data_IF_804801796596
#
_entry.id   IF_804801796596
#
_cell.length_a   1.000
_cell.length_b   1.000
_cell.length_c   1.000
_cell.angle_alpha   90.00
_cell.angle_beta   90.00
_cell.angle_gamma   90.00
#
_symmetry.space_group_name_H-M   'P 1'
#
loop_
_entity.id
_entity.type
_entity.pdbx_description
1 polymer ?
#
# COMPACT_ATOMS: atom_id res chain seq x y z
N UNK A 1 -12.29 13.09 -21.36
CA UNK A 1 -11.44 12.59 -22.21
C UNK A 1 -10.17 13.01 -21.48
N UNK A 2 -9.58 12.83 -20.67
CA UNK A 2 -7.94 13.07 -20.22
C UNK A 2 -6.87 12.53 -21.12
N UNK A 3 -6.24 13.05 -21.82
CA UNK A 3 -5.19 12.84 -22.18
C UNK A 3 -4.47 12.58 -21.43
N UNK A 4 -3.70 11.40 -21.54
CA UNK A 4 -2.69 10.72 -20.67
C UNK A 4 -1.31 11.48 -21.75
N UNK A 5 -1.03 12.80 -20.93
CA UNK A 5 0.22 13.40 -21.85
C UNK A 5 1.16 12.23 -21.05
N UNK A 6 1.65 11.68 -22.26
CA UNK A 6 2.58 10.39 -22.18
C UNK A 6 3.96 11.47 -22.34
N UNK A 7 4.61 11.08 -20.79
CA UNK A 7 5.68 12.05 -20.76
C UNK A 7 7.03 10.97 -21.17
N UNK A 8 7.81 11.32 -21.96
CA UNK A 8 8.73 10.56 -23.01
C UNK A 8 9.97 10.74 -22.21
N UNK A 9 10.51 9.82 -21.67
CA UNK A 9 11.77 9.76 -21.22
C UNK A 9 12.86 9.32 -21.85
N UNK A 10 13.92 10.58 -21.91
CA UNK A 10 14.53 10.26 -23.17
C UNK A 10 16.03 9.75 -22.50
N UNK A 11 16.20 8.37 -23.22
CA UNK A 11 17.32 7.31 -23.10
C UNK A 11 19.10 7.73 -22.89
N UNK A 12 19.06 8.90 -24.01
CA UNK A 12 20.01 10.06 -23.97
C UNK A 12 19.32 11.26 -23.22
N UNK A 13 19.68 12.02 -22.85
CA UNK A 13 18.96 13.01 -22.38
C UNK A 13 19.80 14.21 -22.38
N UNK A 14 19.09 15.41 -23.15
CA UNK A 14 19.83 16.45 -23.97
C UNK A 14 19.12 17.78 -22.45
N UNK A 15 19.94 18.28 -21.75
CA UNK A 15 20.06 19.31 -20.95
C UNK A 15 19.57 18.98 -19.32
N UNK A 16 19.02 19.94 -18.88
CA UNK A 16 19.16 19.62 -16.91
C UNK A 16 17.56 18.72 -16.72
N UNK A 17 16.64 19.10 -17.80
CA UNK A 17 15.19 18.53 -17.09
C UNK A 17 15.02 17.25 -17.79
N UNK A 18 15.57 16.53 -19.07
CA UNK A 18 15.42 15.31 -19.28
C UNK A 18 16.47 14.36 -18.77
N UNK A 19 17.99 14.86 -18.19
CA UNK A 19 18.53 14.80 -17.21
C UNK A 19 17.91 14.23 -16.17
N UNK A 20 17.34 14.88 -15.30
CA UNK A 20 16.03 15.00 -14.02
C UNK A 20 15.04 14.00 -14.28
N UNK A 21 14.59 14.00 -15.85
CA UNK A 21 13.18 12.92 -15.84
C UNK A 21 14.18 11.36 -16.26
N UNK A 22 14.87 11.72 -16.78
CA UNK A 22 16.11 10.07 -16.93
C UNK A 22 16.31 9.61 -15.25
N UNK A 23 16.93 10.38 -14.30
CA UNK A 23 17.48 10.10 -12.90
C UNK A 23 16.33 9.65 -12.48
N UNK A 24 15.39 10.44 -12.34
CA UNK A 24 13.39 9.66 -11.74
C UNK A 24 13.63 8.11 -12.29
N UNK A 25 13.35 8.02 -13.26
CA UNK A 25 12.98 7.47 -13.96
C UNK A 25 13.87 6.27 -13.53
N UNK A 26 15.18 6.09 -13.66
CA UNK A 26 15.86 5.18 -13.01
C UNK A 26 15.75 4.80 -11.64
N UNK A 27 15.32 5.90 -10.52
CA UNK A 27 15.46 5.62 -9.16
C UNK A 27 14.07 5.16 -9.06
N UNK A 28 12.83 5.32 -9.64
CA UNK A 28 11.35 5.08 -9.66
C UNK A 28 12.03 3.46 -10.17
N UNK A 29 12.17 2.99 -11.11
CA UNK A 29 12.19 1.79 -11.93
C UNK A 29 13.17 0.55 -11.17
N UNK A 30 13.68 1.54 -10.41
CA UNK A 30 15.05 0.36 -9.56
C UNK A 30 14.40 -0.02 -8.33
N UNK A 31 13.65 1.47 -7.72
CA UNK A 31 12.82 0.75 -6.49
C UNK A 31 12.02 0.10 -6.65
N UNK A 32 11.02 -0.28 -7.56
CA UNK A 32 10.20 -1.20 -7.42
C UNK A 32 9.93 -2.45 -8.17
N UNK A 33 11.46 -2.51 -7.92
CA UNK A 33 11.90 -3.88 -8.58
C UNK A 33 11.57 -4.81 -7.30
N UNK A 34 10.59 -5.83 -7.40
CA UNK A 34 10.30 -7.03 -5.88
C UNK A 34 12.00 -7.34 -5.69
N UNK A 35 12.93 -7.21 -6.19
CA UNK A 35 14.23 -7.91 -5.30
C UNK A 35 14.69 -6.81 -4.63
N UNK A 36 14.25 -5.50 -5.50
CA UNK A 36 15.43 -4.19 -4.61
C UNK A 36 13.85 -4.02 -3.34
N UNK A 37 13.02 -3.99 -3.62
CA UNK A 37 11.95 -3.77 -2.30
C UNK A 37 12.33 -4.90 -1.21
N UNK A 38 12.39 -6.12 -1.79
CA UNK A 38 12.67 -6.90 -1.08
C UNK A 38 13.94 -6.75 0.06
N UNK A 39 14.82 -6.95 -0.79
CA UNK A 39 16.46 -5.79 -0.11
C UNK A 39 16.41 -4.95 0.40
N UNK A 40 15.20 -3.58 0.54
CA UNK A 40 15.52 -2.20 1.19
C UNK A 40 14.56 -2.81 2.64
N UNK A 41 13.95 -3.62 2.22
CA UNK A 41 12.99 -3.76 3.75
C UNK A 41 13.70 -4.83 4.89
N UNK A 42 14.55 -5.74 3.99
CA UNK A 42 15.32 -6.38 4.85
C UNK A 42 16.74 -5.88 5.66
N UNK A 43 17.07 -4.64 4.93
CA UNK A 43 18.18 -4.18 5.27
C UNK A 43 18.27 -3.23 6.46
N UNK A 44 18.95 -3.40 7.90
CA UNK A 44 19.31 -2.78 8.73
C UNK A 44 19.46 -0.98 7.98
N UNK A 45 19.96 -0.96 7.47
CA UNK A 45 20.68 0.50 7.00
C UNK A 45 20.01 1.05 5.62
N UNK A 46 18.20 0.75 5.69
CA UNK A 46 17.39 1.55 4.92
C UNK A 46 18.04 2.23 4.00
N UNK A 47 18.00 3.61 4.67
CA UNK A 47 18.55 4.92 4.36
C UNK A 47 19.40 5.21 3.45
N UNK A 48 21.01 4.26 3.92
CA UNK A 48 22.58 4.37 3.56
C UNK A 48 22.04 3.24 1.82
N UNK A 49 20.95 2.68 1.73
CA UNK A 49 20.60 2.32 0.23
C UNK A 49 20.27 2.73 -0.56
N UNK A 50 19.28 3.75 -0.14
CA UNK A 50 18.19 4.52 -0.78
C UNK A 50 18.68 5.75 -1.68
N UNK A 51 19.87 6.15 -0.44
CA UNK A 51 21.06 7.23 -0.88
C UNK A 51 21.60 6.46 -1.94
N UNK A 52 22.30 5.51 -1.75
CA UNK A 52 23.35 4.90 -2.75
C UNK A 52 22.32 4.34 -3.96
N UNK A 53 21.16 4.02 -3.89
CA UNK A 53 20.36 4.27 -4.93
C UNK A 53 19.66 5.59 -5.92
N UNK A 54 19.97 6.55 -5.16
CA UNK A 54 19.74 8.19 -5.77
C UNK A 54 20.89 8.42 -6.49
N UNK A 55 21.80 8.30 -5.72
CA UNK A 55 23.42 8.33 -6.23
C UNK A 55 23.91 7.64 -7.74
N UNK A 56 23.38 6.73 -7.61
CA UNK A 56 23.54 6.44 -8.74
C UNK A 56 22.94 6.16 -10.10
N UNK A 57 21.29 6.20 -9.54
CA UNK A 57 20.56 6.94 -10.93
C UNK A 57 20.47 8.15 -11.38
N UNK A 58 21.45 9.21 -10.57
CA UNK A 58 21.92 10.48 -11.04
C UNK A 58 23.21 10.39 -11.73
N UNK A 59 23.98 9.65 -11.27
CA UNK A 59 25.60 9.43 -11.81
C UNK A 59 25.13 8.73 -13.49
N UNK A 60 24.35 7.89 -13.48
CA UNK A 60 24.03 7.33 -14.64
C UNK A 60 23.12 7.95 -16.02
N UNK A 61 22.33 9.00 -15.52
CA UNK A 61 21.78 10.02 -15.64
C UNK A 61 22.58 10.89 -16.94
N UNK A 62 23.45 11.39 -16.17
CA UNK A 62 24.70 12.28 -16.71
C UNK A 62 25.42 11.98 -17.65
N UNK A 63 26.00 10.45 -17.26
CA UNK A 63 26.56 10.23 -17.93
C UNK A 63 26.34 9.44 -19.67
N UNK A 64 25.23 9.68 -19.21
CA UNK A 64 24.01 9.50 -20.54
C UNK A 64 24.20 11.23 -21.19
N UNK A 65 23.79 11.95 -20.54
CA UNK A 65 23.89 13.33 -21.18
C UNK A 65 25.66 13.16 -21.80
N UNK A 66 26.46 12.41 -21.44
CA UNK A 66 27.76 12.93 -21.96
C UNK A 66 28.77 13.67 -20.92
N UNK A 67 27.91 14.31 -19.49
CA UNK A 67 29.10 14.54 -18.81
C UNK A 67 30.46 13.56 -18.36
N UNK A 68 31.79 14.20 -17.21
CA UNK A 68 32.40 13.65 -17.61
C UNK A 68 32.29 13.13 -15.97
N UNK A 69 33.32 12.06 -15.56
CA UNK A 69 33.21 11.64 -13.92
C UNK A 69 33.10 12.63 -13.07
N UNK A 70 34.37 13.44 -13.74
CA UNK A 70 34.64 15.23 -12.87
C UNK A 70 33.12 15.83 -12.99
N UNK A 71 32.24 16.38 -13.77
CA UNK A 71 31.55 16.92 -13.86
C UNK A 71 30.45 16.32 -12.94
N UNK A 72 30.15 15.28 -12.51
CA UNK A 72 29.00 14.45 -12.27
C UNK A 72 29.37 14.01 -10.85
N UNK A 73 30.80 14.42 -10.39
CA UNK A 73 31.01 14.05 -8.62
C UNK A 73 30.93 15.55 -8.41
N UNK A 74 31.30 16.58 -9.13
CA UNK A 74 31.08 17.96 -9.01
C UNK A 74 29.41 17.94 -8.63
N UNK A 75 28.74 17.65 -9.25
CA UNK A 75 27.38 18.19 -9.73
C UNK A 75 26.55 17.33 -8.35
N UNK A 76 26.93 15.84 -8.12
CA UNK A 76 26.33 14.99 -6.78
C UNK A 76 26.78 15.63 -5.78
N UNK A 77 27.98 16.28 -5.43
CA UNK A 77 28.69 16.53 -4.65
C UNK A 77 29.28 15.10 -3.63
N UNK A 78 29.75 14.24 -4.49
CA UNK A 78 30.54 13.41 -4.34
C UNK A 78 32.18 13.10 -5.10
N UNK A 79 32.72 12.17 -4.51
CA UNK A 79 34.05 11.86 -5.41
C UNK A 79 33.89 11.22 -6.38
N UNK A 80 34.74 11.19 -7.05
CA UNK A 80 35.18 10.70 -8.56
C UNK A 80 35.03 9.51 -8.55
N UNK A 81 35.81 8.70 -7.59
CA UNK A 81 35.63 7.28 -7.36
C UNK A 81 34.62 6.53 -7.05
N UNK A 82 33.92 7.20 -5.99
CA UNK A 82 32.59 7.00 -5.79
C UNK A 82 31.62 6.97 -6.96
N UNK A 83 31.99 7.74 -7.99
CA UNK A 83 30.65 8.12 -9.17
C UNK A 83 31.38 7.05 -10.09
N UNK A 84 32.34 6.74 -10.28
CA UNK A 84 33.24 5.84 -10.77
C UNK A 84 32.72 4.43 -11.04
N UNK A 85 32.66 4.05 -9.24
CA UNK A 85 32.35 2.79 -8.75
C UNK A 85 30.61 1.91 -8.87
N UNK A 86 29.86 3.30 -8.98
CA UNK A 86 28.56 3.06 -9.05
C UNK A 86 28.28 3.22 -11.42
N UNK A 87 28.77 3.95 -11.69
CA UNK A 87 29.24 3.67 -13.13
C UNK A 87 29.53 2.52 -13.98
N UNK A 88 30.35 1.71 -13.07
CA UNK A 88 31.13 0.49 -13.54
C UNK A 88 30.37 -0.62 -13.07
N UNK A 89 29.41 -0.33 -12.09
CA UNK A 89 28.76 -1.71 -11.67
C UNK A 89 28.88 -2.29 -10.47
N UNK A 90 30.48 -1.70 -10.04
CA UNK A 90 31.12 -1.80 -9.22
C UNK A 90 30.65 -2.23 -7.79
N UNK A 91 29.34 -0.87 -7.36
CA UNK A 91 28.84 -0.76 -6.24
C UNK A 91 26.89 -2.01 -6.34
N UNK A 92 26.17 -2.32 -5.20
CA UNK A 92 25.33 -3.15 -5.79
C UNK A 92 24.33 -2.27 -6.13
N UNK A 93 24.02 -1.09 -5.84
CA UNK A 93 23.39 -0.01 -6.30
C UNK A 93 23.50 0.27 -7.91
N UNK A 94 24.79 0.98 -8.03
CA UNK A 94 25.27 0.87 -9.37
C UNK A 94 24.81 -0.49 -10.76
N UNK A 95 24.92 -1.10 -9.93
CA UNK A 95 24.76 -2.68 -10.78
C UNK A 95 23.32 -2.81 -10.81
N UNK A 96 22.29 -2.81 -9.91
CA UNK A 96 20.72 -2.87 -10.09
C UNK A 96 20.42 -1.14 -10.87
N UNK A 97 20.76 -0.16 -10.89
CA UNK A 97 20.69 0.86 -12.00
C UNK A 97 20.86 0.60 -13.14
N UNK A 98 21.86 0.46 -13.51
CA UNK A 98 22.31 -0.35 -14.77
C UNK A 98 21.76 -1.37 -15.48
N UNK A 99 21.28 -2.82 -15.04
CA UNK A 99 20.01 -3.40 -15.11
C UNK A 99 18.38 -2.82 -15.59
N UNK A 100 18.37 -1.62 -14.57
CA UNK A 100 17.25 -0.96 -15.36
C UNK A 100 17.26 -0.30 -16.34
N UNK A 101 18.01 0.29 -16.58
CA UNK A 101 18.30 1.48 -17.38
C UNK A 101 18.44 0.27 -18.57
N UNK A 102 19.62 -0.89 -18.58
CA UNK A 102 19.50 -1.92 -19.77
C UNK A 102 18.32 -2.20 -20.40
N UNK A 103 17.20 -2.75 -19.19
CA UNK A 103 15.91 -2.86 -19.43
C UNK A 103 15.12 -1.91 -20.39
N UNK A 104 15.14 -0.56 -20.06
CA UNK A 104 14.72 0.25 -20.38
C UNK A 104 15.35 0.37 -21.73
N UNK A 105 16.54 0.34 -22.24
CA UNK A 105 16.72 0.46 -23.90
C UNK A 105 15.76 -0.83 -24.15
N UNK A 106 15.53 -1.71 -23.80
CA UNK A 106 14.90 -3.21 -24.48
C UNK A 106 13.67 -3.12 -24.99
N UNK A 107 12.71 -2.73 -23.84
CA UNK A 107 11.28 -2.50 -23.46
C UNK A 107 10.74 -0.94 -23.50
N UNK A 108 11.41 0.23 -23.76
CA UNK A 108 11.00 1.45 -23.43
C UNK A 108 11.24 1.28 -22.08
N UNK A 109 10.93 2.84 -21.71
CA UNK A 109 10.62 2.84 -19.93
C UNK A 109 9.18 2.40 -19.44
N UNK A 110 9.18 1.45 -19.15
CA UNK A 110 7.72 1.33 -18.46
C UNK A 110 8.03 0.60 -16.79
N UNK A 111 7.76 2.22 -16.65
CA UNK A 111 7.58 2.27 -15.20
C UNK A 111 6.20 1.18 -14.47
N UNK A 112 6.40 -0.07 -14.47
CA UNK A 112 5.23 -0.99 -13.42
C UNK A 112 5.50 -0.60 -11.98
N UNK A 113 4.40 0.95 -12.13
CA UNK A 113 4.19 1.44 -10.48
C UNK A 113 3.37 0.30 -10.21
N UNK A 114 3.92 -1.33 -9.61
CA UNK A 114 2.97 -2.41 -8.96
C UNK A 114 2.36 -1.90 -8.10
N UNK A 115 1.08 -1.91 -8.38
CA UNK A 115 0.07 -1.57 -7.57
C UNK A 115 0.16 -2.62 -6.54
N UNK A 116 -0.09 -2.65 -4.85
CA UNK A 116 0.01 -3.17 -3.51
C UNK A 116 0.27 -4.44 -4.49
N UNK A 117 1.37 -5.50 -4.13
CA UNK A 117 1.41 -6.74 -4.76
C UNK A 117 0.32 -7.71 -4.47
N UNK A 118 0.44 -8.31 -5.66
CA UNK A 118 -0.68 -8.83 -5.69
C UNK A 118 -1.45 -9.57 -4.94
N UNK A 119 -0.34 -10.24 -4.12
CA UNK A 119 -0.90 -11.07 -2.58
C UNK A 119 -1.93 -10.27 -1.78
N UNK A 120 -0.99 -8.49 -1.46
CA UNK A 120 -1.79 -7.79 -1.20
C UNK A 120 -3.36 -7.50 -1.52
N UNK A 121 -3.43 -7.02 -2.68
CA UNK A 121 -4.67 -7.06 -3.43
C UNK A 121 -5.60 -8.15 -3.45
N UNK A 122 -5.46 -9.41 -3.36
CA UNK A 122 -6.06 -10.60 -2.91
C UNK A 122 -6.31 -10.74 -1.75
N UNK A 123 -5.61 -10.37 -0.53
CA UNK A 123 -5.88 -10.19 0.76
C UNK A 123 -6.85 -9.14 1.26
N UNK A 124 -6.62 -7.97 0.37
CA UNK A 124 -7.57 -6.67 0.50
C UNK A 124 -8.72 -7.37 0.64
N UNK A 125 -8.92 -8.02 -1.01
CA UNK A 125 -10.25 -8.50 -1.74
C UNK A 125 -10.91 -9.98 -0.68
N UNK A 126 -10.23 -10.35 -0.07
CA UNK A 126 -10.79 -11.31 0.72
C UNK A 126 -10.69 -10.89 1.98
N UNK A 127 -10.26 -9.80 2.99
CA UNK A 127 -10.52 -9.17 4.21
C UNK A 127 -11.81 -8.18 3.71
N UNK A 128 -12.23 -7.95 2.37
CA UNK A 128 -13.63 -7.36 2.56
C UNK A 128 -14.93 -8.09 2.22
N UNK A 129 -15.27 -9.23 1.83
CA UNK A 129 -15.48 -10.40 1.54
C UNK A 129 -16.00 -10.78 3.00
N UNK A 130 -15.14 -10.81 3.93
CA UNK A 130 -15.01 -11.30 5.20
C UNK A 130 -15.56 -10.10 5.74
N UNK A 131 -15.29 -9.02 5.75
CA UNK A 131 -16.31 -8.06 6.60
C UNK A 131 -17.52 -8.29 6.17
N UNK A 132 -17.98 -8.01 4.51
CA UNK A 132 -19.22 -8.15 4.19
C UNK A 132 -20.54 -9.43 5.00
N UNK A 133 -19.68 -10.56 4.85
CA UNK A 133 -20.10 -11.51 5.24
C UNK A 133 -20.81 -11.28 7.08
N UNK A 134 -19.64 -10.83 7.91
CA UNK A 134 -19.71 -10.69 9.25
C UNK A 134 -20.54 -9.29 9.46
N UNK A 135 -20.50 -8.46 8.33
CA UNK A 135 -21.55 -7.28 8.91
C UNK A 135 -23.09 -7.95 8.55
N UNK A 136 -23.46 -8.89 7.40
CA UNK A 136 -24.38 -9.47 7.12
C UNK A 136 -25.37 -10.24 8.24
N UNK A 137 -24.13 -11.42 9.06
CA UNK A 137 -23.80 -12.00 10.13
C UNK A 137 -24.64 -11.24 11.66
N UNK A 138 -23.73 -10.15 11.68
CA UNK A 138 -24.21 -9.08 12.66
C UNK A 138 -25.75 -8.42 12.50
N UNK A 139 -26.30 -8.25 11.36
CA UNK A 139 -27.66 -7.67 10.94
C UNK A 139 -28.72 -8.55 11.39
N UNK A 140 -28.38 -9.89 11.03
CA UNK A 140 -29.06 -10.74 11.36
C UNK A 140 -29.33 -11.28 12.78
N UNK A 141 -27.79 -11.70 13.66
CA UNK A 141 -27.94 -11.40 14.82
C UNK A 141 -29.17 -10.15 15.63
N UNK A 142 -28.98 -8.99 15.06
CA UNK A 142 -29.37 -7.86 15.78
C UNK A 142 -31.07 -8.34 15.61
N UNK A 143 -31.31 -8.17 14.34
CA UNK A 143 -32.84 -8.70 14.33
C UNK A 143 -33.28 -9.48 14.76
N UNK A 144 -32.87 -10.92 15.00
CA UNK A 144 -32.88 -11.58 15.37
C UNK A 144 -33.13 -11.48 17.56
N UNK A 145 -31.98 -10.96 17.92
CA UNK A 145 -31.79 -10.56 19.70
C UNK A 145 -32.99 -9.41 19.24
N UNK A 146 -33.62 -8.39 18.56
CA UNK A 146 -34.96 -7.56 18.66
C UNK A 146 -36.02 -8.17 18.86
N UNK A 147 -36.32 -8.89 17.84
CA UNK A 147 -37.25 -10.28 17.75
C UNK A 147 -37.79 -11.03 19.16
N UNK A 148 -36.68 -11.30 19.96
CA UNK A 148 -36.40 -12.10 21.29
C UNK A 148 -37.03 -11.18 22.13
N UNK A 149 -36.32 -10.46 22.22
CA UNK A 149 -36.27 -9.06 23.18
C UNK A 149 -37.76 -8.79 23.02
N UNK A 150 -38.57 -8.16 21.83
CA UNK A 150 -39.72 -8.03 21.99
C UNK A 150 -40.62 -9.32 22.60
N UNK A 151 -40.48 -10.66 22.31
CA UNK A 151 -41.31 -11.63 23.08
C UNK A 151 -40.98 -11.62 24.46
N UNK A 152 -39.99 -11.68 24.67
CA UNK A 152 -40.01 -11.36 26.21
C UNK A 152 -40.61 -10.03 27.21
N UNK A 153 -40.74 -8.81 26.24
CA UNK A 153 -41.11 -8.06 26.86
C UNK A 153 -42.88 -8.63 26.50
N UNK A 154 -43.75 -9.01 25.79
CA UNK A 154 -44.63 -9.50 25.50
C UNK A 154 -45.25 -10.79 26.95
N UNK A 155 -44.15 -11.16 27.24
CA UNK A 155 -44.42 -12.76 28.66
C UNK A 155 -44.10 -11.82 29.45
N UNK A 156 -43.72 -11.14 29.45
CA UNK A 156 -43.42 -10.05 31.17
C UNK A 156 -45.28 -9.19 31.10
N UNK A 157 -45.17 -8.83 30.37
CA UNK A 157 -47.02 -8.09 30.34
C UNK A 157 -47.75 -9.38 30.67
N UNK A 158 -47.68 -10.41 29.73
CA UNK A 158 -48.52 -11.39 29.97
C UNK A 158 -48.41 -12.11 31.59
N UNK A 159 -47.34 -12.28 32.17
CA UNK A 159 -47.08 -12.58 33.51
C UNK A 159 -47.31 -11.46 34.48
N UNK A 160 -47.51 -10.03 33.70
CA UNK A 160 -47.74 -9.04 35.20
C UNK A 160 -49.51 -8.87 35.37
N UNK A 161 -50.11 -9.24 34.01
CA UNK A 161 -51.20 -9.10 33.92
C UNK A 161 -52.12 -10.39 34.55
N UNK A 162 -51.47 -11.37 35.01
CA UNK A 162 -51.76 -13.13 35.37
C UNK A 162 -51.49 -13.03 36.67
N UNK A 163 -50.98 -12.21 36.82
CA UNK A 163 -50.46 -11.84 38.25
C UNK A 163 -51.38 -10.45 39.04
N UNK A 164 -52.10 -10.07 37.87
CA UNK A 164 -52.87 -8.55 39.04
C UNK A 164 -54.31 -9.44 39.23
N UNK A 165 -54.53 -10.33 37.90
CA UNK A 165 -55.96 -11.19 37.83
C UNK A 165 -56.00 -12.15 39.38
N UNK A 166 -54.62 -12.83 39.15
CA UNK A 166 -54.32 -13.73 40.50
C UNK A 166 -55.01 -13.19 42.08
N UNK A 167 -54.05 -11.95 42.11
CA UNK A 167 -54.48 -11.22 43.11
C UNK A 167 -55.76 -10.33 43.42
N UNK A 168 -56.23 -10.16 42.28
CA UNK A 168 -57.89 -9.95 42.49
C UNK A 168 -58.69 -10.95 43.00
N UNK A 169 -58.45 -12.14 42.29
CA UNK A 169 -59.58 -13.45 42.72
C UNK A 169 -59.13 -13.69 43.96
N UNK A 170 -57.51 -13.72 44.65
CA UNK A 170 -57.27 -13.68 45.97
C UNK A 170 -58.25 -13.24 46.80
N UNK A 171 -58.28 -11.95 47.15
CA UNK A 171 -59.23 -10.97 47.34
C UNK A 171 -60.74 -11.34 47.35
N UNK A 172 -61.46 -11.87 46.39
CA UNK A 172 -62.28 -11.91 46.27
C UNK A 172 -62.86 -13.32 46.73
N UNK A 173 -61.84 -14.12 47.09
CA UNK A 173 -62.23 -15.37 47.77
C UNK A 173 -61.74 -15.01 49.26
N UNK A 174 -61.05 -13.78 49.57
CA UNK A 174 -61.05 -13.66 51.18
C UNK A 174 -62.43 -13.06 51.72
N UNK A 175 -63.01 -12.15 51.07
CA UNK A 175 -64.39 -11.70 51.13
C UNK A 175 -65.55 -12.79 50.72
N UNK A 176 -65.28 -13.89 50.12
CA UNK A 176 -66.62 -15.17 50.30
C UNK A 176 -66.27 -16.05 51.87
N UNK A 177 -65.27 -15.80 52.25
CA UNK A 177 -64.62 -16.73 53.81
C UNK A 177 -64.87 -15.98 54.40
N UNK A 178 -65.35 -14.22 54.64
CA UNK A 178 -65.70 -13.77 55.90
C UNK A 178 -67.12 -13.88 56.22
#
# INVERSE_FOLDING_TARGET
>A
MSSEEKVEIPLTPLGREDIHKLETALLIGTLFRPDVLEMIRSAEERTTWIDSLAVAAGALAREKAKMTTSEIAEDLGRTEATIRNHLTGKTKAGKLVLETYEKFLKEGVKIELTTPPSELAEQVSKLREELDKAKSELEQVKLAYEGEKRKLEEVRQAISTISSKLKELLQDVEKLVK
#
